data_IF_774226408361
#
_entry.id   IF_774226408361
#
_cell.length_a   1.000
_cell.length_b   1.000
_cell.length_c   1.000
_cell.angle_alpha   90.00
_cell.angle_beta   90.00
_cell.angle_gamma   90.00
#
_symmetry.space_group_name_H-M   'P 1'
#
loop_
_entity.id
_entity.type
_entity.pdbx_description
1 polymer ?
#
# COMPACT_ATOMS: atom_id res chain seq x y z
N UNK A 1 -0.37 -22.94 -8.41
CA UNK A 1 1.66 -23.25 -7.94
C UNK A 1 1.23 -23.12 -6.60
N UNK A 2 1.89 -23.73 -5.69
CA UNK A 2 2.34 -23.14 -4.58
C UNK A 2 2.65 -21.71 -3.94
N UNK A 3 2.26 -21.60 -2.82
CA UNK A 3 2.89 -20.13 -1.94
C UNK A 3 4.29 -20.43 -1.78
N UNK A 4 5.29 -19.63 -1.80
CA UNK A 4 6.42 -19.58 -2.05
C UNK A 4 6.97 -18.92 -0.99
N UNK A 5 7.21 -18.78 0.04
CA UNK A 5 8.07 -17.70 0.94
C UNK A 5 9.62 -18.32 1.21
N UNK A 6 10.59 -16.94 0.94
CA UNK A 6 11.31 -17.23 0.32
C UNK A 6 12.47 -17.40 2.29
N UNK A 7 13.02 -18.52 2.78
CA UNK A 7 13.81 -18.74 3.93
C UNK A 7 14.18 -17.32 5.12
N UNK A 8 14.82 -16.32 4.24
CA UNK A 8 15.16 -15.33 5.05
C UNK A 8 14.10 -14.04 4.91
N UNK A 9 12.83 -13.96 4.10
CA UNK A 9 11.60 -13.12 4.19
C UNK A 9 11.37 -13.46 6.47
N UNK A 10 10.72 -12.10 6.30
CA UNK A 10 9.90 -12.39 7.91
C UNK A 10 8.58 -12.45 7.74
N UNK A 11 8.26 -13.32 7.91
CA UNK A 11 6.10 -13.58 7.62
C UNK A 11 6.19 -13.87 9.30
N UNK A 12 5.06 -13.05 9.78
CA UNK A 12 4.43 -13.04 11.35
C UNK A 12 3.15 -14.39 10.80
N UNK A 13 3.31 -15.04 12.15
CA UNK A 13 2.41 -16.31 11.76
C UNK A 13 0.96 -15.64 11.62
N UNK A 14 0.59 -14.72 12.17
CA UNK A 14 -0.81 -14.24 12.14
C UNK A 14 -1.10 -13.30 10.66
N UNK A 15 0.04 -13.53 9.73
CA UNK A 15 -0.42 -13.07 8.33
C UNK A 15 -1.36 -14.04 7.98
N UNK A 16 -2.01 -13.67 6.91
CA UNK A 16 -3.36 -14.25 6.24
C UNK A 16 -2.75 -14.42 4.97
N UNK A 17 -1.81 -15.54 3.97
CA UNK A 17 -1.40 -15.41 2.94
C UNK A 17 -2.35 -16.16 1.98
N UNK A 18 -2.65 -15.78 0.67
CA UNK A 18 -3.21 -16.08 0.03
C UNK A 18 -2.81 -17.43 -1.10
N UNK A 19 -3.14 -18.23 -1.72
CA UNK A 19 -2.77 -19.42 -2.53
C UNK A 19 -1.86 -18.91 -4.01
N UNK A 20 -0.72 -19.46 -4.53
CA UNK A 20 0.55 -18.38 -5.67
C UNK A 20 0.95 -16.95 -5.50
N UNK A 21 0.85 -16.97 -3.91
CA UNK A 21 1.91 -15.80 -3.32
C UNK A 21 3.43 -16.10 -3.20
N UNK A 22 3.97 -15.26 -3.78
CA UNK A 22 5.42 -15.23 -3.72
C UNK A 22 6.15 -14.19 -2.61
N UNK A 23 7.06 -14.57 -1.91
CA UNK A 23 7.50 -13.79 -0.70
C UNK A 23 8.91 -13.73 -1.19
N UNK A 24 9.55 -13.03 -1.47
CA UNK A 24 11.15 -12.70 -1.61
C UNK A 24 11.86 -12.60 -0.10
N UNK A 25 13.52 -12.86 -0.09
CA UNK A 25 13.99 -12.48 1.15
C UNK A 25 14.10 -11.08 1.27
N UNK A 26 14.25 -10.93 2.58
CA UNK A 26 14.36 -9.91 3.25
C UNK A 26 13.05 -9.34 3.18
N UNK A 27 11.75 -9.62 2.67
CA UNK A 27 10.82 -9.37 2.72
C UNK A 27 9.97 -9.23 4.30
N UNK A 28 9.68 -7.88 4.88
CA UNK A 28 8.88 -7.91 5.98
C UNK A 28 7.26 -8.01 5.86
N UNK A 29 6.24 -9.37 6.60
CA UNK A 29 4.93 -8.95 6.58
C UNK A 29 4.63 -8.87 8.12
N UNK A 30 4.04 -8.02 8.47
CA UNK A 30 3.69 -7.80 10.02
C UNK A 30 2.28 -8.39 9.94
N UNK A 31 1.49 -8.90 11.67
CA UNK A 31 0.38 -9.46 11.71
C UNK A 31 -0.81 -8.70 10.98
N UNK A 32 -1.55 -9.30 11.60
CA UNK A 32 -3.32 -8.86 10.87
C UNK A 32 -3.20 -8.14 9.45
N UNK A 33 -1.93 -8.25 8.80
CA UNK A 33 -1.74 -8.43 7.07
C UNK A 33 -2.75 -9.83 6.20
N UNK A 34 -3.32 -9.47 5.66
CA UNK A 34 -4.07 -9.88 4.85
C UNK A 34 -3.50 -9.84 2.89
N UNK A 35 -3.07 -11.01 2.47
CA UNK A 35 -2.77 -10.75 1.30
C UNK A 35 -3.36 -12.16 0.24
N UNK A 36 -3.82 -11.37 -1.00
CA UNK A 36 -4.57 -12.18 -1.58
C UNK A 36 -3.94 -13.15 -2.65
N UNK A 37 -4.67 -13.86 -3.42
CA UNK A 37 -3.92 -14.69 -4.05
C UNK A 37 -2.85 -14.65 -5.35
N UNK A 38 -1.85 -14.56 -5.95
CA UNK A 38 -0.98 -14.36 -6.41
C UNK A 38 -0.60 -12.93 -6.36
N UNK A 39 -0.02 -12.38 -5.29
CA UNK A 39 0.48 -11.42 -5.23
C UNK A 39 2.07 -11.54 -4.98
N UNK A 40 2.57 -10.62 -5.19
CA UNK A 40 4.64 -10.78 -5.32
C UNK A 40 4.68 -9.71 -4.28
N UNK A 41 5.46 -10.32 -3.31
CA UNK A 41 6.27 -9.15 -2.41
C UNK A 41 7.89 -9.32 -2.49
N UNK A 42 8.00 -8.42 -3.01
CA UNK A 42 10.01 -8.25 -3.68
C UNK A 42 10.45 -8.27 -2.72
N UNK A 43 12.12 -8.71 -3.14
CA UNK A 43 12.65 -8.11 -1.97
C UNK A 43 13.22 -7.07 -1.08
N UNK A 44 13.33 -7.48 -0.07
CA UNK A 44 13.32 -6.13 0.90
C UNK A 44 11.92 -5.08 1.11
N UNK A 45 11.18 -5.13 0.30
CA UNK A 45 9.28 -5.07 1.22
C UNK A 45 8.99 -4.96 2.01
N UNK A 46 8.31 -3.65 2.55
CA UNK A 46 7.71 -4.13 3.69
C UNK A 46 6.01 -3.67 3.92
N UNK A 47 5.51 -4.51 4.29
CA UNK A 47 3.83 -4.29 4.75
C UNK A 47 3.92 -4.49 6.35
N UNK A 48 3.29 -3.57 6.61
CA UNK A 48 3.04 -3.76 8.27
C UNK A 48 1.44 -4.09 8.41
N UNK A 49 1.58 -4.05 9.63
CA UNK A 49 -0.31 -4.16 10.29
C UNK A 49 -1.15 -3.53 9.89
N UNK A 50 -2.64 -4.50 9.97
CA UNK A 50 -3.62 -3.84 9.73
C UNK A 50 -3.69 -3.76 7.29
N UNK A 51 -2.66 -4.16 6.83
CA UNK A 51 -3.06 -3.79 5.46
C UNK A 51 -3.92 -5.57 5.20
N UNK A 52 -4.38 -4.72 4.28
CA UNK A 52 -5.51 -5.74 3.14
C UNK A 52 -5.44 -5.85 1.69
N UNK A 53 -4.60 -6.96 0.77
CA UNK A 53 -4.43 -6.68 -0.47
C UNK A 53 -5.37 -7.58 -1.41
N UNK A 54 -5.64 -7.14 -2.43
CA UNK A 54 -6.35 -7.90 -3.46
C UNK A 54 -5.50 -8.97 -4.12
N UNK A 55 -5.88 -9.52 -5.44
CA UNK A 55 -5.30 -10.34 -6.20
C UNK A 55 -3.79 -9.88 -6.70
N UNK A 56 -2.75 -10.88 -6.59
CA UNK A 56 -2.01 -10.30 -8.04
C UNK A 56 -1.04 -8.95 -7.93
N UNK A 57 -1.28 -8.24 -6.63
CA UNK A 57 -0.55 -7.23 -6.44
C UNK A 57 0.99 -7.88 -6.11
N UNK A 58 1.90 -6.38 -6.90
CA UNK A 58 2.90 -6.48 -6.60
C UNK A 58 3.64 -5.40 -5.87
N UNK A 59 4.40 -5.81 -5.02
CA UNK A 59 5.50 -4.90 -3.98
C UNK A 59 6.45 -4.56 -4.35
N UNK A 60 7.06 -3.60 -4.66
CA UNK A 60 8.52 -3.65 -5.19
C UNK A 60 9.78 -3.41 -4.08
N UNK A 61 10.53 -3.60 -3.99
CA UNK A 61 12.12 -3.63 -3.24
C UNK A 61 11.89 -2.36 -2.57
N UNK A 62 11.92 -2.06 -1.66
CA UNK A 62 11.83 -0.63 -0.41
C UNK A 62 10.23 -0.50 -0.21
N UNK A 63 9.81 -0.48 -1.02
CA UNK A 63 8.51 0.02 -0.85
C UNK A 63 8.04 -0.39 1.14
N UNK A 64 6.68 0.80 1.39
CA UNK A 64 6.35 0.64 2.38
C UNK A 64 4.99 0.93 2.67
N UNK A 65 4.20 -0.29 2.66
CA UNK A 65 2.71 -0.20 2.60
C UNK A 65 2.10 -0.35 4.07
N UNK A 66 1.22 0.19 4.40
CA UNK A 66 0.94 0.27 5.99
C UNK A 66 1.63 1.37 7.17
N UNK A 67 2.69 1.62 6.62
CA UNK A 67 3.28 2.52 7.45
C UNK A 67 2.11 3.22 8.29
N UNK A 68 2.69 3.51 9.53
CA UNK A 68 2.08 4.65 10.99
C UNK A 68 1.79 5.96 9.55
N UNK A 69 0.92 6.71 9.92
CA UNK A 69 0.59 8.23 9.55
C UNK A 69 1.42 8.78 9.91
N UNK A 70 2.05 10.27 9.39
CA UNK A 70 2.62 11.19 9.13
C UNK A 70 1.88 12.54 9.94
N UNK A 71 1.06 12.02 10.71
CA UNK A 71 -0.19 13.20 11.22
C UNK A 71 -0.39 13.25 13.32
N UNK A 72 0.48 14.12 13.48
CA UNK A 72 0.41 14.84 14.62
C UNK A 72 -0.92 14.36 15.30
N UNK A 73 -2.16 13.54 14.85
CA UNK A 73 -3.68 13.83 15.61
C UNK A 73 -3.31 12.36 15.60
N UNK A 74 -2.48 11.16 15.05
CA UNK A 74 -2.42 9.70 14.56
C UNK A 74 -2.16 9.30 16.57
N UNK A 75 -2.74 8.51 17.14
CA UNK A 75 -2.65 8.42 18.66
C UNK A 75 -2.67 6.83 18.77
N UNK A 76 -1.98 6.22 17.95
CA UNK A 76 -1.64 4.51 18.24
C UNK A 76 -3.04 3.66 17.60
N UNK A 77 -3.73 4.28 17.11
CA UNK A 77 -5.53 3.47 16.83
C UNK A 77 -4.97 2.44 15.58
N UNK A 78 -6.09 1.49 15.46
CA UNK A 78 -6.08 0.84 14.68
C UNK A 78 -7.53 1.13 13.43
N UNK A 79 -6.17 1.17 12.23
CA UNK A 79 -6.91 1.93 11.34
C UNK A 79 -5.78 1.10 9.90
N UNK A 80 -6.57 1.26 8.47
CA UNK A 80 -6.49 0.22 7.78
C UNK A 80 -5.57 1.19 6.31
N UNK A 81 -5.10 -0.13 5.81
CA UNK A 81 -4.54 0.58 3.74
C UNK A 81 -5.48 -0.78 2.87
N UNK A 82 -6.19 -0.76 2.38
CA UNK A 82 -6.61 -1.57 1.23
C UNK A 82 -6.27 -1.00 -0.05
N UNK A 83 -5.53 -2.37 -0.20
CA UNK A 83 -5.37 -2.26 -1.94
C UNK A 83 -6.20 -3.40 -2.62
N UNK A 84 -6.86 -2.53 -4.08
CA UNK A 84 -7.75 -3.46 -4.80
C UNK A 84 -6.81 -4.48 -5.55
N UNK A 85 -7.20 -4.69 -6.54
CA UNK A 85 -6.39 -6.26 -7.71
C UNK A 85 -5.88 -5.89 -8.14
N UNK A 86 -4.09 -6.20 -8.50
CA UNK A 86 -3.66 -5.94 -9.47
C UNK A 86 -3.23 -4.63 -9.29
N UNK A 87 -2.75 -4.35 -7.99
CA UNK A 87 -1.97 -3.49 -7.64
C UNK A 87 -0.45 -3.05 -7.92
N UNK A 88 0.30 -2.54 -8.67
CA UNK A 88 1.59 -2.26 -8.24
C UNK A 88 2.36 -0.93 -8.14
N UNK A 89 2.89 -1.52 -6.72
CA UNK A 89 3.52 -0.67 -6.04
C UNK A 89 4.99 -0.55 -6.39
N UNK A 90 5.79 0.60 -6.48
CA UNK A 90 6.59 0.23 -7.08
C UNK A 90 7.85 0.40 -6.26
N UNK A 91 9.33 0.75 -6.31
CA UNK A 91 10.51 0.91 -5.51
C UNK A 91 10.39 2.28 -4.75
N UNK A 92 10.47 2.03 -3.48
CA UNK A 92 10.81 3.02 -2.26
C UNK A 92 9.37 3.82 -2.44
N UNK A 93 8.28 3.43 -2.76
CA UNK A 93 6.85 4.21 -2.77
C UNK A 93 6.46 3.61 -1.47
N UNK A 94 5.54 4.92 -0.69
CA UNK A 94 5.15 4.59 0.83
C UNK A 94 3.19 5.00 0.92
N UNK A 95 2.49 3.77 1.40
CA UNK A 95 1.39 4.13 1.52
C UNK A 95 1.50 3.92 2.99
N UNK A 96 0.86 5.25 3.57
CA UNK A 96 0.13 5.68 5.49
C UNK A 96 -0.93 5.01 5.29
N UNK A 97 -1.20 4.21 7.13
CA UNK A 97 -2.56 3.67 7.07
C UNK A 97 -3.23 5.38 7.52
N UNK A 98 -5.10 5.08 7.71
CA UNK A 98 -5.81 5.99 7.89
C UNK A 98 -5.40 6.48 9.35
N UNK A 99 -6.46 7.39 9.80
CA UNK A 99 -6.82 8.09 10.93
C UNK A 99 -7.59 7.68 11.50
N UNK A 100 -8.41 8.12 12.66
CA UNK A 100 -9.35 7.88 13.40
C UNK A 100 -9.88 9.47 13.28
N UNK A 101 -8.95 10.55 13.30
CA UNK A 101 -9.28 11.82 13.21
C UNK A 101 -10.33 12.45 12.09
N UNK A 102 -9.91 11.77 10.85
CA UNK A 102 -10.57 12.13 9.59
C UNK A 102 -11.80 11.48 9.64
N UNK A 103 -12.14 10.31 10.99
CA UNK A 103 -13.51 9.78 10.24
C UNK A 103 -13.57 8.32 9.46
N UNK A 104 -12.34 8.45 8.24
CA UNK A 104 -12.19 7.38 7.14
C UNK A 104 -11.66 6.26 7.94
N UNK A 105 -10.48 6.61 8.40
CA UNK A 105 -9.68 5.04 9.15
C UNK A 105 -8.83 4.80 8.20
N UNK A 106 -9.15 4.86 6.94
CA UNK A 106 -8.29 3.89 6.44
C UNK A 106 -8.50 4.30 5.00
N UNK A 107 -6.82 4.00 4.12
CA UNK A 107 -6.26 5.04 3.01
C UNK A 107 -6.69 3.58 1.97
N UNK A 108 -7.30 3.78 0.89
CA UNK A 108 -7.65 2.95 -0.45
C UNK A 108 -6.87 3.21 -1.92
N UNK A 109 -6.51 2.40 -2.24
CA UNK A 109 -5.61 2.41 -4.09
C UNK A 109 -6.74 1.56 -4.43
N UNK A 110 -7.61 1.89 -5.30
CA UNK A 110 -8.24 0.78 -6.75
C UNK A 110 -7.35 0.24 -6.84
N UNK A 111 -8.30 -0.74 -8.04
CA UNK A 111 -7.54 -1.95 -8.80
C UNK A 111 -6.89 -0.93 -9.87
N UNK A 112 -6.07 -2.43 -10.29
CA UNK A 112 -5.02 -1.83 -11.84
C UNK A 112 -4.53 -0.46 -11.62
N UNK A 113 -4.25 -0.37 -10.50
CA UNK A 113 -3.34 1.28 -10.28
C UNK A 113 -2.08 1.08 -10.08
N UNK A 114 -1.49 1.91 -10.53
CA UNK A 114 0.32 1.71 -10.59
C UNK A 114 0.72 2.89 -9.72
N UNK A 115 1.12 2.53 -8.88
CA UNK A 115 2.05 3.89 -7.79
C UNK A 115 3.75 3.56 -8.22
N UNK A 116 4.46 4.87 -9.39
CA UNK A 116 5.94 4.55 -9.62
C UNK A 116 6.82 4.95 -8.31
N UNK A 117 8.13 5.02 -8.77
CA UNK A 117 9.14 4.63 -7.71
C UNK A 117 8.76 6.25 -6.38
N UNK A 118 9.24 5.63 -5.60
CA UNK A 118 9.21 7.38 -4.77
C UNK A 118 7.68 8.35 -4.72
N UNK A 119 6.79 7.41 -5.24
CA UNK A 119 5.62 7.84 -4.58
C UNK A 119 4.74 7.96 -3.04
N UNK A 120 4.49 8.66 -2.66
CA UNK A 120 3.78 8.73 -1.35
C UNK A 120 1.92 9.11 -1.35
N UNK A 121 1.39 8.18 -1.27
CA UNK A 121 0.36 7.88 -0.51
C UNK A 121 -0.23 8.28 0.87
N UNK A 122 -0.64 9.72 1.72
CA UNK A 122 -0.61 10.01 3.20
C UNK A 122 -1.90 9.30 3.22
N UNK A 123 -2.11 9.63 4.96
CA UNK A 123 -3.27 8.81 5.37
C UNK A 123 -4.83 9.25 4.90
N UNK A 124 -5.68 8.52 4.64
CA UNK A 124 -7.14 8.14 4.85
C UNK A 124 -7.44 9.26 3.12
N UNK A 125 -6.33 8.92 2.22
CA UNK A 125 -6.75 9.12 1.09
C UNK A 125 -7.69 7.96 -0.02
N UNK A 126 -7.94 8.14 -0.74
CA UNK A 126 -8.94 7.37 -1.66
C UNK A 126 -8.28 7.46 -3.20
N UNK A 127 -7.80 6.68 -3.58
CA UNK A 127 -6.93 6.69 -4.72
C UNK A 127 -8.03 5.33 -5.72
N UNK A 128 -8.44 6.20 -7.02
CA UNK A 128 -9.71 5.22 -7.84
C UNK A 128 -8.82 4.12 -8.08
N UNK A 129 -9.57 3.35 -9.57
CA UNK A 129 -9.45 2.01 -10.38
C UNK A 129 -8.47 3.20 -11.60
N UNK A 130 -7.47 1.94 -11.89
CA UNK A 130 -6.87 2.41 -12.88
C UNK A 130 -5.96 3.63 -13.08
N UNK A 131 -5.61 4.43 -11.74
CA UNK A 131 -5.18 5.42 -11.69
C UNK A 131 -3.06 5.12 -11.94
N UNK A 132 -2.47 5.88 -12.61
CA UNK A 132 -0.93 5.91 -12.62
C UNK A 132 -0.80 7.28 -11.69
N UNK A 133 0.34 7.07 -10.65
CA UNK A 133 0.71 7.89 -9.88
C UNK A 133 2.40 7.91 -10.44
N UNK A 134 3.12 8.69 -11.20
CA UNK A 134 4.76 8.79 -11.70
C UNK A 134 5.27 9.45 -10.87
N UNK A 135 6.45 8.91 -11.01
CA UNK A 135 7.43 8.94 -10.09
C UNK A 135 7.31 10.26 -9.52
N UNK A 136 7.48 9.70 -7.70
CA UNK A 136 7.84 11.29 -7.26
C UNK A 136 6.13 12.23 -6.68
N UNK A 137 5.10 11.41 -6.84
CA UNK A 137 3.96 12.18 -6.54
C UNK A 137 3.24 12.04 -5.75
N UNK A 138 3.16 13.02 -4.62
CA UNK A 138 3.23 13.22 -3.26
C UNK A 138 1.70 13.57 -2.78
N UNK A 139 1.08 12.70 -2.38
CA UNK A 139 -0.90 13.07 -2.25
C UNK A 139 -0.91 13.15 -0.56
N UNK A 140 -1.17 14.47 -0.24
CA UNK A 140 -1.31 14.69 1.36
C UNK A 140 -2.90 13.73 1.42
N UNK A 141 -2.92 14.01 2.94
CA UNK A 141 -3.88 12.95 3.57
C UNK A 141 -5.05 14.00 3.17
N UNK A 142 -6.13 12.85 2.88
CA UNK A 142 -7.74 12.90 3.23
C UNK A 142 -7.85 13.48 1.50
N UNK A 143 -7.00 13.33 0.58
CA UNK A 143 -7.29 13.75 -0.65
C UNK A 143 -8.08 12.33 -1.08
N UNK A 144 -8.94 13.00 -2.53
CA UNK A 144 -9.57 11.56 -2.98
C UNK A 144 -9.06 12.09 -4.85
N UNK A 145 -8.41 10.72 -5.62
CA UNK A 145 -8.22 10.54 -7.04
C UNK A 145 -9.69 9.87 -7.25
N UNK A 146 -9.90 10.26 -8.51
CA UNK A 146 -10.79 9.61 -9.41
C UNK A 146 -10.78 8.76 -10.03
N UNK A 147 -11.04 7.65 -10.79
CA UNK A 147 -10.72 6.78 -11.64
C UNK A 147 -9.83 6.98 -13.23
N UNK A 148 -9.23 6.15 -13.32
CA UNK A 148 -8.35 6.65 -14.94
C UNK A 148 -7.69 8.21 -14.72
N UNK A 149 -7.07 8.37 -13.32
CA UNK A 149 -6.24 9.75 -13.06
C UNK A 149 -4.83 9.50 -13.47
N UNK A 150 -4.50 10.00 -14.53
CA UNK A 150 -2.98 10.30 -14.16
C UNK A 150 -2.20 11.38 -13.78
N UNK A 151 -1.09 11.38 -12.08
CA UNK A 151 -0.55 12.20 -11.57
C UNK A 151 0.85 12.59 -12.29
N UNK A 152 1.22 13.20 -12.80
CA UNK A 152 2.36 13.20 -13.21
C UNK A 152 3.61 14.44 -13.26
N UNK A 153 4.43 14.63 -13.29
CA UNK A 153 5.41 15.73 -13.11
C UNK A 153 5.89 16.19 -11.43
N UNK A 154 6.16 15.09 -10.90
CA UNK A 154 5.71 15.22 -9.15
C UNK A 154 4.74 16.20 -8.81
N UNK A 155 3.81 16.74 -8.74
CA UNK A 155 2.73 17.10 -8.46
C UNK A 155 2.76 17.01 -7.02
N UNK A 156 2.69 17.34 -6.03
CA UNK A 156 1.99 17.42 -4.94
C UNK A 156 0.72 18.04 -4.68
N UNK A 157 -0.67 16.68 -4.53
CA UNK A 157 -1.66 17.27 -4.60
C UNK A 157 -1.98 17.54 -2.75
N UNK A 158 -2.76 18.77 -2.48
CA UNK A 158 -3.11 19.63 -1.10
C UNK A 158 -4.24 18.53 -0.72
N UNK A 159 -3.63 18.66 0.66
CA UNK A 159 -4.67 18.08 1.90
C UNK A 159 -6.79 18.44 1.15
N UNK A 160 -7.20 17.94 1.21
CA UNK A 160 -8.86 17.66 0.50
C UNK A 160 -9.11 18.20 -0.58
N UNK A 161 -7.95 17.53 -1.60
CA UNK A 161 -7.93 17.75 -3.13
C UNK A 161 -9.11 16.85 -3.19
N UNK A 162 -9.54 16.79 -4.36
CA UNK A 162 -10.59 15.68 -5.33
C UNK A 162 -10.21 16.35 -7.04
#
# INVERSE_FOLDING_TARGET
MSTTIHPLACVNPNAKIGDNVEIGPYAYVDEFVEIGDGCKILPHATIFNYVKMGKNCSIFPGAVVGAIPQDLKFDGEVTYVELGDNVTVRECATINRGTKASGKGVTKVGSNTLLMSYCHVAHDCTVGEHCILVSYVGIAGETDVDDWAILGGSPVAHQFSK
#
